data_IF_140260047378
#
_entry.id   IF_140260047378
#
_cell.length_a   1.000
_cell.length_b   1.000
_cell.length_c   1.000
_cell.angle_alpha   90.00
_cell.angle_beta   90.00
_cell.angle_gamma   90.00
#
_symmetry.space_group_name_H-M   'P 1'
#
loop_
_entity.id
_entity.type
_entity.pdbx_description
1 polymer ?
#
# COMPACT_ATOMS: atom_id res chain seq x y z
N UNK A 1 -6.84 2.60 30.93
CA UNK A 1 -7.95 3.52 30.52
C UNK A 1 -7.96 3.68 29.12
N UNK A 2 -8.89 3.19 28.30
CA UNK A 2 -8.97 3.80 27.05
C UNK A 2 -9.51 4.73 26.22
N UNK A 3 -9.08 4.91 24.40
CA UNK A 3 -9.68 5.83 24.32
C UNK A 3 -10.28 5.67 23.54
N UNK A 4 -11.36 6.28 23.00
CA UNK A 4 -11.85 6.41 21.47
C UNK A 4 -11.20 7.56 20.22
N UNK A 5 -11.46 7.24 19.24
CA UNK A 5 -11.31 7.95 18.08
C UNK A 5 -12.29 7.64 17.03
N UNK A 6 -12.73 9.01 16.72
CA UNK A 6 -13.70 8.30 15.16
C UNK A 6 -12.90 8.93 13.91
N UNK A 7 -12.74 7.92 13.14
CA UNK A 7 -12.56 8.52 11.44
C UNK A 7 -12.69 9.94 11.22
N UNK A 8 -11.88 10.61 10.65
CA UNK A 8 -11.96 12.03 9.89
C UNK A 8 -12.14 11.80 8.31
N UNK A 9 -12.15 10.63 7.82
CA UNK A 9 -12.14 10.20 6.80
C UNK A 9 -11.81 8.77 6.03
N UNK A 10 -11.92 8.46 4.82
CA UNK A 10 -11.66 7.58 4.20
C UNK A 10 -11.04 7.18 3.08
N UNK A 11 -10.37 6.64 3.11
CA UNK A 11 -9.60 6.25 1.46
C UNK A 11 -10.21 5.12 0.76
N UNK A 12 -9.86 6.00 -0.71
CA UNK A 12 -11.30 5.34 -1.81
C UNK A 12 -9.57 4.95 -2.72
N UNK A 13 -8.79 3.42 -2.82
CA UNK A 13 -7.40 3.32 -3.37
C UNK A 13 -7.90 2.23 -4.08
N UNK A 14 -6.19 2.35 -5.22
CA UNK A 14 -5.99 1.62 -5.93
C UNK A 14 -6.49 -0.31 -5.72
N UNK A 15 -5.91 -0.32 -4.36
CA UNK A 15 -6.12 -1.90 -3.88
C UNK A 15 -7.46 -2.26 -3.04
N UNK A 16 -7.98 -2.81 -3.94
CA UNK A 16 -9.45 -3.78 -3.79
C UNK A 16 -9.38 -4.93 -3.07
N UNK A 17 -8.34 -5.62 -2.46
CA UNK A 17 -7.53 -6.55 -1.37
C UNK A 17 -6.44 -6.13 -0.82
N UNK A 18 -6.25 -7.04 -0.11
CA UNK A 18 -4.97 -6.66 0.87
C UNK A 18 -3.46 -7.83 0.21
N UNK A 19 -3.65 -8.74 -0.80
CA UNK A 19 -2.48 -9.45 -2.00
C UNK A 19 -2.15 -8.15 -2.49
N UNK A 20 -1.11 -8.49 -2.99
CA UNK A 20 0.08 -7.21 -3.90
C UNK A 20 -0.10 -5.84 -3.39
N UNK A 21 -0.82 -5.36 -1.96
CA UNK A 21 -0.30 -3.90 -1.45
C UNK A 21 1.13 -4.25 -1.57
N UNK A 22 1.70 -3.20 -1.58
CA UNK A 22 3.14 -2.70 -1.26
C UNK A 22 3.24 -2.82 0.18
N UNK A 23 4.81 -4.10 1.00
CA UNK A 23 4.80 -3.81 1.69
C UNK A 23 5.06 -2.89 2.80
N UNK A 24 5.13 -1.66 2.49
CA UNK A 24 5.95 -0.31 3.02
C UNK A 24 5.14 0.55 2.19
N UNK A 25 5.37 2.03 2.12
CA UNK A 25 5.13 3.29 1.58
C UNK A 25 6.08 3.61 0.59
N UNK A 26 5.76 3.99 -0.70
CA UNK A 26 7.13 4.20 -1.88
C UNK A 26 7.79 3.24 -2.45
N UNK A 27 7.19 1.92 -2.36
CA UNK A 27 7.09 0.69 -2.90
C UNK A 27 6.83 0.78 -4.13
N UNK A 28 5.97 1.46 -4.55
CA UNK A 28 4.87 1.38 -5.61
C UNK A 28 4.65 2.96 -5.38
N UNK A 29 5.28 4.30 -6.16
CA UNK A 29 4.78 5.25 -6.10
C UNK A 29 3.66 5.54 -6.88
N UNK A 30 3.42 5.02 -8.05
CA UNK A 30 2.18 5.01 -8.94
C UNK A 30 1.08 4.22 -8.03
N UNK A 31 0.56 3.97 -7.17
CA UNK A 31 -0.22 3.78 -6.34
C UNK A 31 -1.14 5.04 -6.02
N UNK A 32 -2.61 5.29 -6.89
CA UNK A 32 -3.37 6.41 -6.25
C UNK A 32 -4.45 5.99 -5.81
N UNK A 33 -4.52 6.80 -4.95
CA UNK A 33 -5.90 6.89 -3.64
C UNK A 33 -6.55 8.73 -4.10
N UNK A 34 -7.55 8.57 -3.14
CA UNK A 34 -8.52 9.85 -2.97
C UNK A 34 -8.87 9.97 -1.10
N UNK A 35 -8.00 10.53 -0.67
CA UNK A 35 -8.77 10.91 1.18
C UNK A 35 -10.02 11.40 1.10
N UNK A 36 -11.22 10.65 0.96
CA UNK A 36 -12.17 11.65 1.60
C UNK A 36 -12.68 12.21 2.69
N UNK A 37 -12.65 13.43 2.68
CA UNK A 37 -12.97 13.36 4.60
C UNK A 37 -14.50 13.34 4.79
N UNK A 38 -14.73 13.16 5.87
CA UNK A 38 -15.86 13.29 6.77
C UNK A 38 -16.60 14.39 7.34
N UNK A 39 -17.62 15.23 7.38
CA UNK A 39 -17.72 16.35 8.07
C UNK A 39 -17.67 16.09 9.58
N UNK A 40 -17.36 17.04 10.13
CA UNK A 40 -16.98 18.73 9.75
C UNK A 40 -15.94 18.89 9.17
N UNK A 41 -14.58 18.23 8.98
CA UNK A 41 -13.37 17.65 8.75
C UNK A 41 -13.42 18.02 6.98
N UNK A 42 -13.90 18.10 6.25
CA UNK A 42 -13.98 18.09 5.04
C UNK A 42 -14.38 19.86 4.64
N UNK A 43 -14.19 20.36 5.78
CA UNK A 43 -14.12 21.87 5.37
C UNK A 43 -12.62 22.96 5.19
N UNK A 44 -12.93 23.78 3.76
CA UNK A 44 -11.54 24.50 3.80
C UNK A 44 -10.57 24.18 5.40
N UNK A 45 -10.86 25.22 6.47
CA UNK A 45 -10.29 25.80 7.38
C UNK A 45 -9.66 24.55 7.80
N UNK A 46 -9.48 23.22 7.55
CA UNK A 46 -9.17 22.19 8.09
C UNK A 46 -8.01 21.29 7.31
N UNK A 47 -7.66 21.99 6.45
CA UNK A 47 -6.85 21.70 5.39
C UNK A 47 -6.20 22.70 4.71
N UNK A 48 -5.96 24.06 5.18
CA UNK A 48 -5.78 25.22 5.01
C UNK A 48 -4.25 25.14 5.07
N UNK A 49 -3.53 25.35 3.84
CA UNK A 49 -1.86 25.34 4.63
C UNK A 49 -1.30 24.30 3.47
N UNK A 50 -2.15 22.99 3.57
CA UNK A 50 -1.30 21.79 3.28
C UNK A 50 -0.92 22.13 2.15
N UNK A 51 -1.20 23.22 1.00
CA UNK A 51 -0.99 22.58 -0.22
C UNK A 51 0.52 23.56 0.15
N UNK A 52 0.79 23.99 0.71
CA UNK A 52 2.73 24.14 1.35
C UNK A 52 3.23 22.80 1.29
N UNK A 53 3.31 22.09 1.34
CA UNK A 53 3.62 20.50 1.50
C UNK A 53 3.76 19.13 0.42
N UNK A 54 4.42 18.70 -0.11
CA UNK A 54 4.51 17.68 -0.52
C UNK A 54 3.75 16.06 -0.30
N UNK A 55 4.22 15.70 1.01
CA UNK A 55 4.11 14.55 1.79
C UNK A 55 3.30 14.90 3.43
N UNK A 56 2.19 13.92 3.45
CA UNK A 56 2.34 13.88 4.42
C UNK A 56 1.76 12.46 4.93
N UNK A 57 1.88 12.15 6.67
CA UNK A 57 1.70 11.33 7.69
C UNK A 57 0.35 11.22 7.37
N UNK A 58 -0.16 9.68 7.42
CA UNK A 58 -1.43 9.47 7.18
C UNK A 58 -1.41 8.22 8.62
N UNK A 59 -2.29 8.59 9.51
CA UNK A 59 -2.71 7.52 10.73
C UNK A 59 -4.02 6.88 10.18
N UNK A 60 -3.90 5.52 10.20
CA UNK A 60 -4.79 4.90 9.84
C UNK A 60 -5.76 3.61 10.74
N UNK A 61 -6.51 2.86 10.69
CA UNK A 61 -6.96 1.48 11.29
C UNK A 61 -6.73 0.84 10.22
N UNK A 62 -5.97 -0.69 10.48
CA UNK A 62 -6.14 -1.77 9.62
C UNK A 62 -7.43 -2.68 9.62
N UNK A 63 -8.41 -1.70 9.43
CA UNK A 63 -9.77 -2.37 9.57
C UNK A 63 -9.92 -3.89 9.23
N UNK A 64 -9.38 -4.20 8.04
CA UNK A 64 -9.37 -5.23 7.45
C UNK A 64 -8.62 -6.46 8.40
N UNK A 65 -7.36 -5.95 9.63
CA UNK A 65 -6.82 -6.98 10.17
C UNK A 65 -7.48 -7.51 11.69
N UNK A 66 -7.13 -8.89 12.06
CA UNK A 66 -7.26 -9.36 13.53
C UNK A 66 -6.36 -7.96 14.50
N UNK A 67 -6.89 -8.19 15.48
CA UNK A 67 -6.53 -6.86 16.53
C UNK A 67 -6.99 -7.25 17.65
N UNK A 68 -6.16 -6.87 19.25
CA UNK A 68 -6.10 -7.48 20.66
C UNK A 68 -5.42 -7.90 21.27
N UNK A 69 -5.27 -7.82 22.36
CA UNK A 69 -4.18 -7.81 23.28
C UNK A 69 -3.32 -9.63 23.24
N UNK A 70 -4.07 -10.32 22.76
CA UNK A 70 -3.29 -11.31 21.81
C UNK A 70 -2.26 -11.22 21.64
N UNK A 71 -2.32 -10.22 20.39
CA UNK A 71 -1.31 -9.73 19.27
C UNK A 71 0.03 -9.59 19.63
N UNK A 72 0.91 -10.17 20.45
CA UNK A 72 2.17 -9.39 20.94
C UNK A 72 2.88 -10.13 20.56
N UNK A 73 3.23 -10.88 19.40
CA UNK A 73 3.78 -11.79 18.58
C UNK A 73 3.70 -12.05 17.52
N UNK A 74 4.75 -11.91 16.07
CA UNK A 74 4.15 -12.13 14.92
C UNK A 74 5.01 -12.64 13.86
N UNK A 75 5.25 -13.47 12.99
CA UNK A 75 6.04 -14.44 12.09
C UNK A 75 6.35 -13.28 10.54
N UNK A 76 7.11 -12.59 10.75
CA UNK A 76 7.52 -11.38 9.51
C UNK A 76 7.86 -12.18 8.41
N UNK A 77 7.47 -12.24 7.24
CA UNK A 77 7.89 -12.84 6.28
C UNK A 77 9.76 -12.44 5.61
N UNK A 78 10.23 -11.70 6.29
CA UNK A 78 11.70 -11.40 6.06
C UNK A 78 12.37 -12.44 7.07
N UNK A 79 11.90 -12.92 7.51
CA UNK A 79 12.79 -13.82 8.87
C UNK A 79 12.65 -15.33 8.24
N UNK A 80 11.85 -15.69 6.95
CA UNK A 80 11.69 -16.71 6.65
C UNK A 80 10.19 -17.34 7.13
N UNK A 81 9.50 -16.44 7.85
CA UNK A 81 8.09 -16.93 8.29
C UNK A 81 8.16 -17.94 9.64
N UNK A 82 9.21 -18.28 9.62
CA UNK A 82 9.60 -19.87 10.96
C UNK A 82 9.77 -19.11 12.36
N UNK A 83 10.31 -17.97 12.32
CA UNK A 83 11.08 -17.01 13.50
C UNK A 83 9.63 -16.31 13.80
N UNK A 84 9.40 -16.27 15.12
CA UNK A 84 8.71 -14.87 15.84
C UNK A 84 9.31 -14.13 17.01
N UNK A 85 8.93 -12.95 16.41
CA UNK A 85 9.64 -11.92 17.32
C UNK A 85 8.05 -10.95 18.22
N UNK A 86 8.76 -10.43 18.80
CA UNK A 86 7.38 -8.91 19.36
C UNK A 86 7.11 -8.35 18.40
N UNK A 87 5.18 -7.69 18.50
CA UNK A 87 5.03 -7.25 17.55
C UNK A 87 5.42 -6.23 17.31
N UNK A 88 5.82 -5.19 18.22
CA UNK A 88 6.15 -3.76 18.15
C UNK A 88 7.95 -3.70 18.06
N UNK A 89 9.09 -5.22 17.63
CA UNK A 89 9.90 -4.53 16.89
C UNK A 89 9.67 -5.49 15.25
N UNK A 90 8.03 -5.11 14.99
CA UNK A 90 7.65 -4.96 13.00
C UNK A 90 6.66 -3.77 13.10
N UNK A 91 6.83 -3.91 12.05
CA UNK A 91 5.64 -3.02 11.13
C UNK A 91 4.36 -4.19 10.92
N UNK A 92 3.79 -5.51 11.50
CA UNK A 92 2.64 -5.97 11.29
C UNK A 92 1.05 -5.26 11.56
N UNK A 93 0.25 -5.76 10.65
CA UNK A 93 -1.21 -4.91 10.69
C UNK A 93 -1.03 -6.14 12.21
N UNK A 94 -1.43 -6.93 12.45
CA UNK A 94 -1.65 -7.63 13.40
C UNK A 94 -1.49 -7.06 14.65
N UNK A 95 -1.71 -6.35 15.37
CA UNK A 95 -1.30 -5.51 16.58
C UNK A 95 -2.45 -5.28 17.73
N UNK A 96 -2.23 -4.94 19.18
CA UNK A 96 -3.13 -5.02 19.80
C UNK A 96 -4.22 -3.89 19.55
N UNK A 97 -3.38 -2.56 19.53
CA UNK A 97 -3.98 -1.38 18.33
C UNK A 97 -3.59 -1.16 17.28
N UNK A 98 -4.87 -1.31 16.31
CA UNK A 98 -4.56 -1.74 14.86
C UNK A 98 -4.41 0.22 14.07
N UNK A 99 -3.22 0.85 14.72
CA UNK A 99 -2.95 1.90 13.87
C UNK A 99 -1.70 1.55 13.17
N UNK A 100 -2.02 2.01 11.41
CA UNK A 100 -1.25 1.91 11.10
C UNK A 100 -0.84 3.45 10.59
N UNK A 101 0.69 3.59 10.20
CA UNK A 101 1.27 5.07 9.73
C UNK A 101 1.89 4.83 8.24
N UNK A 102 1.26 5.87 7.16
CA UNK A 102 2.22 6.14 5.62
C UNK A 102 2.36 6.98 5.96
N UNK A 103 3.52 7.22 4.96
CA UNK A 103 4.10 8.64 4.27
C UNK A 103 3.14 8.20 2.39
N UNK A 104 2.96 9.40 2.40
CA UNK A 104 1.98 9.57 1.34
C UNK A 104 2.38 11.01 0.29
N UNK A 105 2.23 11.27 -1.26
CA UNK A 105 2.70 12.35 -1.89
C UNK A 105 0.97 12.81 -1.35
N UNK A 106 1.17 13.88 -1.55
CA UNK A 106 0.08 14.86 -1.73
C UNK A 106 0.24 15.79 -3.29
N UNK A 107 -0.80 15.63 -3.84
CA UNK A 107 -0.73 15.48 -5.73
C UNK A 107 -1.81 16.57 -5.91
N UNK A 108 -2.90 16.90 -4.79
CA UNK A 108 -3.94 18.15 -5.01
C UNK A 108 -4.84 18.02 -4.16
N UNK A 109 -5.82 19.10 -3.62
CA UNK A 109 -6.22 19.54 -2.74
C UNK A 109 -7.75 19.34 -3.80
N UNK A 110 -8.89 18.99 -3.17
CA UNK A 110 -10.62 19.49 -4.25
C UNK A 110 -10.94 19.55 -2.84
N UNK A 111 -12.34 19.97 -2.79
CA UNK A 111 -13.60 20.31 -2.18
C UNK A 111 -13.91 18.67 -1.06
N UNK A 112 -13.34 18.61 -0.02
CA UNK A 112 -13.48 17.78 0.92
C UNK A 112 -12.70 16.62 1.07
N UNK A 113 -11.88 16.83 -0.26
CA UNK A 113 -10.69 14.99 -0.58
C UNK A 113 -9.24 15.50 -1.02
N UNK A 114 -8.58 15.04 -0.79
CA UNK A 114 -7.03 14.72 -1.16
C UNK A 114 -6.53 13.65 -1.47
N UNK A 115 -6.17 14.17 -3.28
CA UNK A 115 -5.31 13.44 -4.09
C UNK A 115 -3.94 13.21 -3.76
N UNK A 116 -3.83 11.67 -3.56
CA UNK A 116 -2.96 11.30 -3.05
C UNK A 116 -1.87 9.94 -4.02
N UNK A 117 -0.95 9.92 -3.64
CA UNK A 117 0.02 9.00 -4.30
C UNK A 117 1.19 8.39 -3.61
N UNK A 118 1.76 7.13 -3.91
CA UNK A 118 2.90 5.89 -3.32
C UNK A 118 1.91 5.72 -1.80
N UNK A 119 0.68 5.61 -1.93
CA UNK A 119 -0.45 4.97 -1.13
C UNK A 119 0.13 3.35 -0.93
N UNK A 120 -0.71 2.91 0.40
CA UNK A 120 0.13 1.55 1.12
C UNK A 120 -1.33 0.90 1.67
N UNK A 121 -2.80 1.83 1.28
CA UNK A 121 -3.57 1.54 2.62
C UNK A 121 -4.68 1.00 1.08
N UNK A 122 -5.26 0.05 2.02
CA UNK A 122 -6.52 -1.27 1.82
C UNK A 122 -7.99 0.31 1.09
N UNK A 123 -8.63 -0.39 0.11
CA UNK A 123 -9.58 0.51 -0.79
C UNK A 123 -10.58 0.44 0.85
N UNK A 124 -11.23 1.83 1.11
CA UNK A 124 -12.16 1.54 2.52
C UNK A 124 -11.25 1.79 3.67
N UNK A 125 -10.08 2.23 4.08
CA UNK A 125 -8.81 2.32 4.82
C UNK A 125 -9.69 3.75 5.73
N UNK A 126 -10.04 3.66 7.06
CA UNK A 126 -10.15 4.81 7.95
C UNK A 126 -9.27 5.35 8.40
N UNK A 127 -8.98 6.77 8.40
CA UNK A 127 -8.41 7.41 8.71
C UNK A 127 -8.68 8.42 9.74
N UNK A 128 -7.65 8.23 10.76
CA UNK A 128 -7.56 8.91 12.47
C UNK A 128 -6.82 10.09 12.34
N UNK A 129 -6.18 10.43 11.51
CA UNK A 129 -5.23 11.99 11.67
C UNK A 129 -4.34 12.06 10.26
N UNK A 130 -4.45 12.87 9.67
CA UNK A 130 -3.42 13.72 8.63
C UNK A 130 -2.37 15.08 9.34
N UNK A 131 -1.15 14.64 9.16
CA UNK A 131 0.06 15.52 9.13
C UNK A 131 0.75 15.77 8.80
N UNK A 132 1.37 17.20 8.27
CA UNK A 132 2.41 17.51 7.03
C UNK A 132 3.71 16.08 7.08
N UNK A 133 4.39 16.08 6.69
CA UNK A 133 5.83 15.34 6.62
C UNK A 133 6.61 16.51 6.67
N UNK A 134 7.78 16.38 7.91
CA UNK A 134 8.33 17.26 8.14
C UNK A 134 9.89 16.81 7.82
N UNK A 135 10.45 17.36 6.84
CA UNK A 135 11.68 16.50 6.55
C UNK A 135 13.03 16.45 7.46
N UNK A 136 13.41 17.31 8.24
CA UNK A 136 14.04 18.04 8.56
C UNK A 136 13.93 17.35 10.20
N UNK A 137 12.69 16.70 10.50
CA UNK A 137 12.09 16.20 12.29
C UNK A 137 11.89 14.70 11.70
N UNK A 138 11.54 14.03 10.85
CA UNK A 138 11.23 13.28 10.28
C UNK A 138 12.35 12.25 8.73
N UNK A 139 13.13 12.55 8.86
CA UNK A 139 14.03 11.95 8.10
C UNK A 139 15.44 11.62 8.76
N UNK A 140 15.63 10.79 9.24
CA UNK A 140 16.78 10.26 10.36
C UNK A 140 17.87 9.22 9.37
N UNK A 141 19.06 10.40 8.88
CA UNK A 141 19.57 9.58 8.37
C UNK A 141 20.71 8.50 8.86
N UNK A 142 20.48 8.53 10.41
CA UNK A 142 21.26 7.73 10.49
C UNK A 142 20.68 6.53 11.57
N UNK A 143 19.27 6.12 11.21
CA UNK A 143 18.55 4.96 11.45
C UNK A 143 18.98 3.96 11.44
N UNK A 144 18.51 2.77 12.04
CA UNK A 144 19.32 1.45 11.79
C UNK A 144 18.15 -0.15 11.65
N UNK A 145 17.83 0.03 11.20
CA UNK A 145 17.25 -1.61 11.34
C UNK A 145 17.48 -2.73 10.57
N UNK A 146 18.12 -3.59 11.39
CA UNK A 146 18.90 -5.10 10.94
C UNK A 146 18.03 -5.85 10.52
N UNK A 147 16.70 -5.86 10.52
CA UNK A 147 15.22 -6.89 10.34
C UNK A 147 14.95 -6.32 8.72
N UNK A 148 15.48 -4.89 8.19
CA UNK A 148 14.81 -3.85 7.07
C UNK A 148 15.67 -2.75 6.84
N UNK A 149 17.34 -3.57 6.74
CA UNK A 149 18.43 -2.41 5.95
C UNK A 149 18.00 -1.74 4.93
N UNK A 150 17.60 -2.57 4.21
CA UNK A 150 17.41 -1.98 2.77
C UNK A 150 15.56 -2.56 1.80
N UNK A 151 15.30 -2.10 0.76
CA UNK A 151 14.35 -2.03 0.02
C UNK A 151 14.60 -3.66 -0.50
N UNK A 152 13.51 -4.26 -0.80
CA UNK A 152 13.33 -5.99 -0.66
C UNK A 152 13.90 -5.88 -2.45
N UNK A 153 14.91 -6.67 -3.13
CA UNK A 153 15.15 -7.05 -4.29
C UNK A 153 14.23 -7.07 -5.24
N UNK A 154 14.10 -6.24 -6.44
CA UNK A 154 12.55 -6.14 -7.66
C UNK A 154 12.50 -6.92 -8.76
N UNK A 155 12.10 -7.68 -8.67
CA UNK A 155 11.92 -8.86 -9.93
C UNK A 155 11.57 -8.28 -11.41
N UNK A 156 11.69 -8.85 -12.52
CA UNK A 156 11.40 -8.24 -13.69
C UNK A 156 10.22 -8.98 -14.35
N UNK A 157 9.26 -7.84 -13.96
CA UNK A 157 7.89 -7.78 -14.62
C UNK A 157 8.32 -7.66 -16.48
N UNK A 158 7.72 -8.50 -17.32
CA UNK A 158 7.13 -8.66 -18.23
C UNK A 158 5.88 -8.23 -18.76
N UNK A 159 5.22 -8.66 -20.09
CA UNK A 159 3.98 -8.51 -20.44
C UNK A 159 4.11 -9.93 -21.76
N UNK A 160 2.51 -10.25 -21.34
CA UNK A 160 1.86 -10.94 -22.79
C UNK A 160 1.64 -9.60 -23.82
N UNK A 161 2.11 -9.52 -25.23
CA UNK A 161 1.40 -9.08 -25.91
C UNK A 161 0.24 -8.38 -25.49
N UNK A 162 -1.18 -9.47 -25.84
CA UNK A 162 -2.54 -9.47 -25.28
C UNK A 162 -2.86 -8.84 -24.17
N UNK A 163 -1.74 -8.68 -22.47
CA UNK A 163 -1.84 -8.74 -21.27
C UNK A 163 -1.78 -6.98 -21.27
N UNK A 164 -0.94 -6.46 -22.23
CA UNK A 164 -0.05 -5.09 -22.46
C UNK A 164 -1.14 -4.26 -22.79
N UNK A 165 -1.66 -4.65 -24.10
CA UNK A 165 -3.22 -4.09 -24.95
C UNK A 165 -4.19 -3.83 -23.90
N UNK A 166 -4.48 -5.09 -23.23
CA UNK A 166 -5.79 -4.94 -22.24
C UNK A 166 -5.17 -3.85 -21.24
N UNK A 167 -4.28 -3.61 -20.67
CA UNK A 167 -3.92 -2.56 -19.62
C UNK A 167 -3.49 -0.69 -20.41
N UNK A 168 -3.12 -1.19 -21.42
CA UNK A 168 -3.46 0.02 -22.30
C UNK A 168 -4.79 0.87 -22.15
N UNK A 169 -5.65 -0.37 -22.62
CA UNK A 169 -7.22 0.35 -22.66
C UNK A 169 -8.03 0.52 -20.94
N UNK A 170 -7.52 -0.32 -20.34
CA UNK A 170 -7.73 -0.29 -18.47
C UNK A 170 -6.96 1.39 -18.12
N UNK A 171 -5.73 1.47 -18.69
CA UNK A 171 -4.85 3.11 -18.60
C UNK A 171 -5.95 3.85 -18.35
N UNK A 172 -6.37 4.37 -19.88
CA UNK A 172 -6.79 4.91 -21.18
C UNK A 172 -8.74 5.43 -20.10
N UNK A 173 -9.05 3.90 -20.02
CA UNK A 173 -10.60 3.70 -19.48
C UNK A 173 -10.92 4.49 -18.11
N UNK A 174 -9.59 4.01 -16.87
CA UNK A 174 -9.34 4.23 -15.01
C UNK A 174 -8.66 5.90 -15.52
N UNK A 175 -8.52 6.51 -16.36
CA UNK A 175 -7.09 7.55 -16.27
C UNK A 175 -6.16 7.48 -15.10
N UNK A 176 -6.11 6.04 -14.83
CA UNK A 176 -5.05 5.93 -13.64
C UNK A 176 -3.76 5.05 -14.65
N UNK A 177 -2.29 5.43 -13.91
CA UNK A 177 -1.31 4.54 -13.97
C UNK A 177 -1.17 2.98 -14.17
N UNK A 178 -2.00 2.50 -14.58
CA UNK A 178 -2.37 0.70 -14.43
C UNK A 178 -0.74 0.04 -14.49
N UNK A 179 -0.17 0.73 -16.19
CA UNK A 179 1.05 -0.58 -16.15
C UNK A 179 2.18 -0.41 -15.08
N UNK A 180 2.34 0.64 -14.84
CA UNK A 180 3.21 1.35 -13.74
C UNK A 180 2.76 1.00 -12.53
N UNK A 181 1.83 1.01 -12.18
CA UNK A 181 1.34 0.32 -10.68
C UNK A 181 1.33 -1.19 -10.69
N UNK A 182 0.69 -2.07 -11.59
CA UNK A 182 1.10 -3.21 -12.05
C UNK A 182 2.53 -3.82 -11.60
N UNK A 183 3.46 -2.96 -12.30
CA UNK A 183 4.65 -3.09 -12.38
C UNK A 183 5.41 -3.15 -10.87
N UNK A 184 5.29 -1.96 -10.65
CA UNK A 184 5.63 -1.56 -9.38
C UNK A 184 5.19 -2.45 -7.93
N UNK A 185 3.84 -3.32 -8.07
CA UNK A 185 3.68 -4.02 -7.07
C UNK A 185 3.57 -5.60 -7.41
N UNK A 186 3.94 -5.82 -8.52
CA UNK A 186 4.36 -7.48 -9.04
C UNK A 186 5.81 -7.16 -9.18
N UNK A 187 6.69 -6.33 -9.27
CA UNK A 187 8.14 -6.52 -9.03
C UNK A 187 8.81 -6.86 -7.75
N UNK A 188 7.73 -6.89 -6.40
CA UNK A 188 8.11 -6.56 -4.76
C UNK A 188 7.76 -8.28 -4.34
N UNK A 189 7.19 -8.96 -5.52
CA UNK A 189 7.15 -11.13 -5.23
C UNK A 189 5.95 -10.69 -4.45
N UNK A 190 5.04 -10.51 -4.67
CA UNK A 190 3.93 -10.67 -4.09
C UNK A 190 3.52 -11.70 -3.05
N UNK A 191 3.64 -13.02 -3.97
CA UNK A 191 3.56 -14.35 -3.58
C UNK A 191 4.05 -14.30 -2.28
N UNK A 192 3.15 -15.33 -1.75
CA UNK A 192 3.69 -15.92 -0.17
C UNK A 192 5.19 -16.23 -0.09
N UNK A 193 5.63 -15.46 1.00
CA UNK A 193 7.06 -16.21 0.92
C UNK A 193 7.57 -18.17 1.29
N UNK A 194 7.01 -18.45 1.49
CA UNK A 194 6.71 -19.69 2.10
C UNK A 194 6.73 -20.43 0.28
N UNK A 195 6.42 -20.09 -0.44
CA UNK A 195 5.85 -20.75 -2.08
C UNK A 195 7.22 -20.79 -2.93
N UNK A 196 7.54 -21.37 -3.34
CA UNK A 196 8.56 -21.71 -4.47
C UNK A 196 7.50 -21.56 -5.64
N UNK A 197 8.39 -20.47 -6.98
CA UNK A 197 7.89 -20.15 -7.76
C UNK A 197 7.20 -21.62 -8.61
N UNK A 198 6.45 -21.40 -9.07
CA UNK A 198 5.72 -22.88 -10.24
C UNK A 198 5.40 -22.11 -11.48
N UNK A 199 5.89 -22.76 -12.67
CA UNK A 199 5.50 -22.46 -13.86
C UNK A 199 4.60 -22.71 -14.26
N UNK A 200 3.61 -23.55 -13.95
CA UNK A 200 2.17 -23.63 -14.26
C UNK A 200 1.38 -23.30 -13.19
N UNK A 201 1.29 -22.85 -12.26
CA UNK A 201 0.30 -21.68 -11.44
C UNK A 201 0.81 -20.33 -11.78
N UNK A 202 -0.76 -20.21 -12.14
CA UNK A 202 -1.41 -18.47 -12.27
C UNK A 202 -1.77 -18.35 -10.40
N UNK A 203 -1.49 -16.88 -11.11
CA UNK A 203 -1.90 -15.93 -9.45
C UNK A 203 -2.52 -14.78 -10.20
N UNK A 204 -3.71 -14.30 -9.11
CA UNK A 204 -4.60 -12.88 -9.55
C UNK A 204 -4.48 -12.07 -8.54
N UNK A 205 -4.55 -10.91 -8.92
CA UNK A 205 -5.15 -9.89 -7.88
C UNK A 205 -5.54 -8.68 -8.24
N UNK A 206 -6.74 -7.95 -7.51
CA UNK A 206 -7.48 -6.93 -7.75
C UNK A 206 -7.15 -5.80 -7.62
N UNK A 207 -6.73 -5.08 -8.86
CA UNK A 207 -6.35 -3.42 -8.59
C UNK A 207 -7.72 -2.81 -8.82
N UNK A 208 -8.14 -1.73 -8.54
CA UNK A 208 -9.49 -1.16 -8.54
C UNK A 208 -10.72 -2.11 -8.77
N UNK A 209 -11.62 -2.00 -10.17
CA UNK A 209 -12.19 -3.45 -11.06
C UNK A 209 -11.70 -3.85 -11.80
N UNK A 210 -10.16 -3.91 -11.98
CA UNK A 210 -9.77 -4.86 -12.86
C UNK A 210 -9.28 -6.11 -12.00
N UNK A 211 -9.01 -7.24 -12.84
CA UNK A 211 -8.66 -8.82 -12.55
C UNK A 211 -7.09 -8.57 -13.23
N UNK A 212 -6.15 -8.53 -12.44
CA UNK A 212 -4.49 -8.85 -13.17
C UNK A 212 -3.95 -10.41 -13.02
N UNK A 213 -3.82 -10.93 -13.81
CA UNK A 213 -2.94 -12.31 -13.02
C UNK A 213 -1.63 -12.39 -14.17
N UNK A 214 -0.66 -12.82 -13.25
CA UNK A 214 0.49 -13.59 -13.62
C UNK A 214 0.66 -15.22 -13.16
N UNK A 215 1.82 -15.41 -14.05
CA UNK A 215 2.63 -16.12 -13.83
C UNK A 215 4.41 -16.20 -13.18
N UNK A 216 5.08 -16.82 -12.96
CA UNK A 216 6.56 -16.91 -12.97
C UNK A 216 7.31 -17.68 -13.76
N UNK A 217 7.42 -17.62 -15.36
CA UNK A 217 8.27 -18.10 -16.28
C UNK A 217 9.68 -18.78 -15.35
N UNK A 218 10.09 -17.84 -14.79
CA UNK A 218 11.18 -18.40 -14.02
C UNK A 218 11.19 -17.83 -12.44
N UNK A 219 12.14 -17.90 -11.38
CA UNK A 219 12.04 -17.51 -10.13
C UNK A 219 12.49 -16.14 -10.17
N UNK A 220 13.16 -15.45 -10.63
CA UNK A 220 13.09 -14.14 -10.83
C UNK A 220 12.85 -13.14 -11.81
N UNK A 221 11.81 -13.91 -12.40
CA UNK A 221 10.88 -13.24 -13.29
C UNK A 221 8.96 -13.44 -13.53
N UNK A 222 8.60 -12.28 -13.30
CA UNK A 222 6.96 -12.35 -13.45
C UNK A 222 6.87 -12.18 -14.76
N UNK A 223 5.56 -12.63 -15.42
CA UNK A 223 4.90 -12.24 -16.53
C UNK A 223 3.43 -12.10 -16.93
N UNK A 224 3.02 -10.76 -16.86
CA UNK A 224 1.44 -10.28 -16.73
C UNK A 224 0.91 -11.32 -17.95
N UNK A 225 -0.07 -11.87 -18.04
CA UNK A 225 -1.09 -12.80 -19.04
C UNK A 225 -2.25 -12.41 -19.42
N UNK A 226 -3.06 -11.24 -18.10
CA UNK A 226 -4.24 -11.09 -18.58
C UNK A 226 -4.34 -9.94 -17.42
N UNK A 227 -5.45 -8.78 -18.37
CA UNK A 227 -5.48 -7.39 -17.17
C UNK A 227 -7.23 -7.05 -17.57
N UNK A 228 -8.08 -8.12 -17.09
CA UNK A 228 -9.22 -7.86 -17.31
C UNK A 228 -10.07 -7.22 -16.23
N UNK A 229 -11.81 -6.66 -16.81
CA UNK A 229 -12.39 -6.32 -15.46
C UNK A 229 -13.05 -7.74 -14.92
#
# INVERSE_FOLDING_TARGET
MSYSFEPIGLVHSCFAEKFAIPRQPQLAPAARGVLELFPPYDKPEAVAGLEGVSHLWLLFVFHAAASGEQHLRVRPPRLGGNQRIGVFASRSTHRPNPIGQSVVRLDGIEDGRLLLSGIDLLDGTPILDIKPYVPYADALSDASNTLAEAAPAQLVVDWSEPALQQARAQALRLQQPVIELIEQCLAQDPKPAYQRPDTNREYGVRFWDINVRWHYPQADRIRVVAVEQ
#
